data_IF_543503354258
#
_entry.id   IF_543503354258
#
_cell.length_a   1.000
_cell.length_b   1.000
_cell.length_c   1.000
_cell.angle_alpha   90.00
_cell.angle_beta   90.00
_cell.angle_gamma   90.00
#
_symmetry.space_group_name_H-M   'P 1'
#
loop_
_entity.id
_entity.type
_entity.pdbx_description
1 polymer ?
#
# COMPACT_ATOMS: atom_id res chain seq x y z
N UNK A 1 -9.40 -30.70 31.25
CA UNK A 1 -8.32 -30.87 30.17
C UNK A 1 -7.04 -29.92 30.65
N UNK A 2 -6.12 -30.71 31.05
CA UNK A 2 -5.00 -29.70 32.36
C UNK A 2 -4.36 -29.43 31.64
N UNK A 3 -3.84 -27.68 31.06
CA UNK A 3 -3.07 -26.59 29.95
C UNK A 3 -1.78 -26.83 31.36
N UNK A 4 -0.99 -28.03 30.46
CA UNK A 4 0.92 -28.18 30.75
C UNK A 4 1.40 -27.03 29.96
N UNK A 5 0.94 -25.73 30.02
CA UNK A 5 2.04 -24.61 29.13
C UNK A 5 3.40 -24.78 30.26
N UNK A 6 4.30 -24.71 29.80
CA UNK A 6 5.43 -24.95 30.60
C UNK A 6 6.03 -23.37 31.52
N UNK A 7 6.51 -23.57 32.24
CA UNK A 7 6.76 -22.43 33.82
C UNK A 7 7.58 -21.14 32.65
N UNK A 8 8.27 -21.73 32.00
CA UNK A 8 9.32 -20.74 31.48
C UNK A 8 8.71 -19.38 30.11
N UNK A 9 7.37 -20.84 29.68
CA UNK A 9 6.11 -19.76 28.79
C UNK A 9 5.28 -18.98 29.30
N UNK A 10 5.14 -19.19 30.86
CA UNK A 10 4.65 -18.08 32.06
C UNK A 10 5.20 -16.75 32.04
N UNK A 11 6.87 -17.21 32.54
CA UNK A 11 7.72 -15.83 32.72
C UNK A 11 8.44 -15.65 31.08
N UNK A 12 8.06 -16.40 30.50
CA UNK A 12 8.46 -15.62 29.14
C UNK A 12 7.37 -14.12 28.87
N UNK A 13 6.27 -14.70 28.70
CA UNK A 13 4.97 -13.87 28.85
C UNK A 13 4.89 -12.98 29.91
N UNK A 14 5.15 -12.97 31.28
CA UNK A 14 5.39 -12.32 32.53
C UNK A 14 6.32 -11.24 31.92
N UNK A 15 7.58 -11.51 31.66
CA UNK A 15 8.62 -11.01 31.15
C UNK A 15 8.65 -9.87 30.12
N UNK A 16 7.94 -10.58 28.62
CA UNK A 16 7.51 -9.68 27.89
C UNK A 16 6.15 -8.60 28.34
N UNK A 17 5.93 -8.63 29.50
CA UNK A 17 4.89 -7.65 29.81
C UNK A 17 5.31 -6.66 30.81
N UNK A 18 6.38 -7.19 31.49
CA UNK A 18 7.34 -6.17 32.17
C UNK A 18 8.31 -5.28 30.89
N UNK A 19 8.48 -5.52 29.94
CA UNK A 19 9.39 -4.85 28.99
C UNK A 19 8.65 -3.98 28.17
N UNK A 20 7.04 -3.40 28.47
CA UNK A 20 6.46 -2.89 27.74
C UNK A 20 6.28 -1.76 28.73
N UNK A 21 7.13 -0.52 28.94
CA UNK A 21 6.38 0.27 29.96
C UNK A 21 5.41 1.09 29.85
N UNK A 22 4.39 0.94 30.66
CA UNK A 22 3.37 1.48 31.12
C UNK A 22 3.31 2.90 30.70
N UNK A 23 4.45 3.72 30.72
CA UNK A 23 3.82 5.11 30.48
C UNK A 23 3.93 5.59 29.14
N UNK A 24 4.04 4.98 27.99
CA UNK A 24 3.97 5.49 26.65
C UNK A 24 2.30 5.57 26.53
N UNK A 25 1.51 4.70 27.00
CA UNK A 25 0.24 5.27 26.89
C UNK A 25 -0.71 6.67 27.99
N UNK A 26 0.46 7.28 28.47
CA UNK A 26 -0.42 8.12 29.26
C UNK A 26 0.23 9.39 28.90
N UNK A 27 0.85 9.75 27.41
CA UNK A 27 1.78 11.04 26.90
C UNK A 27 0.28 11.65 26.29
N UNK A 28 -1.17 11.00 27.20
CA UNK A 28 -2.44 11.71 25.64
C UNK A 28 -2.46 13.17 25.56
N UNK A 29 -1.71 14.08 25.52
CA UNK A 29 -1.40 15.47 26.29
C UNK A 29 -0.81 16.27 25.16
N UNK A 30 0.07 15.74 24.09
CA UNK A 30 0.38 16.56 23.08
C UNK A 30 1.33 15.87 22.07
N UNK A 31 0.37 14.45 21.55
CA UNK A 31 0.74 13.81 20.51
C UNK A 31 0.66 14.52 19.09
N UNK A 32 2.07 14.86 18.19
CA UNK A 32 1.67 15.42 16.94
C UNK A 32 0.85 14.69 15.97
N UNK A 33 0.25 15.35 14.62
CA UNK A 33 -0.65 14.91 13.90
C UNK A 33 0.06 13.19 13.21
N UNK A 34 1.68 13.24 12.92
CA UNK A 34 1.98 12.05 12.59
C UNK A 34 1.64 10.73 13.53
N UNK A 35 1.99 10.91 14.89
CA UNK A 35 2.06 10.09 16.12
C UNK A 35 0.42 9.67 16.23
N UNK A 36 -0.67 10.40 16.02
CA UNK A 36 -2.11 10.56 15.94
C UNK A 36 -2.34 9.78 14.59
N UNK A 37 -1.98 9.98 13.62
CA UNK A 37 -2.32 9.00 12.34
C UNK A 37 -1.83 7.23 13.03
N UNK A 38 -0.53 7.44 13.03
CA UNK A 38 0.17 5.76 13.46
C UNK A 38 -0.52 5.35 14.37
N UNK A 39 -1.47 6.42 15.74
CA UNK A 39 -2.24 5.46 16.54
C UNK A 39 -3.88 5.01 15.73
N UNK A 40 -4.41 6.04 14.94
CA UNK A 40 -5.57 5.49 14.31
C UNK A 40 -5.02 4.10 13.05
N UNK A 41 -4.30 4.00 12.52
CA UNK A 41 -3.44 3.18 11.95
C UNK A 41 -3.51 1.61 12.63
N UNK A 42 -3.21 1.83 14.17
CA UNK A 42 -2.18 0.98 14.88
C UNK A 42 -3.58 -0.28 15.20
N UNK A 43 -4.44 0.80 15.52
CA UNK A 43 -5.84 0.46 16.12
C UNK A 43 -6.66 -0.10 14.99
N UNK A 44 -6.69 0.57 13.70
CA UNK A 44 -7.21 -0.62 12.60
C UNK A 44 -6.47 -1.95 12.22
N UNK A 45 -5.46 -1.60 11.87
CA UNK A 45 -4.79 -2.80 11.68
C UNK A 45 -4.32 -3.99 12.72
N UNK A 46 -4.18 -3.56 14.05
CA UNK A 46 -3.82 -5.10 14.49
C UNK A 46 -4.67 -4.90 15.97
N UNK A 47 -5.32 -6.21 15.68
CA UNK A 47 -6.47 -6.57 16.53
C UNK A 47 -5.84 -7.22 18.31
N UNK A 48 -4.80 -7.26 18.10
CA UNK A 48 -4.53 -7.36 19.44
C UNK A 48 -3.95 -6.19 20.57
N UNK A 49 -4.54 -5.79 21.66
CA UNK A 49 -3.47 -4.88 22.58
C UNK A 49 -2.20 -4.57 22.17
N UNK A 50 -1.58 -5.95 22.75
CA UNK A 50 -0.01 -6.71 22.97
C UNK A 50 0.55 -6.39 21.57
N UNK A 51 -0.14 -6.43 20.14
CA UNK A 51 0.56 -6.44 19.32
C UNK A 51 0.76 -4.60 19.02
N UNK A 52 -0.70 -4.00 19.46
CA UNK A 52 -0.27 -2.44 19.60
C UNK A 52 0.49 -1.54 19.90
N UNK A 53 1.26 -2.85 21.18
CA UNK A 53 2.00 -1.97 22.14
C UNK A 53 3.53 -2.00 21.48
N UNK A 54 3.78 -3.31 20.72
CA UNK A 54 5.12 -3.64 19.63
C UNK A 54 5.15 -3.07 18.50
N UNK A 55 4.12 -2.39 18.01
CA UNK A 55 3.97 -1.50 17.23
C UNK A 55 4.19 -0.45 17.50
N UNK A 56 3.57 0.24 18.03
CA UNK A 56 4.18 1.97 19.05
C UNK A 56 5.73 1.83 19.53
N UNK A 57 6.08 1.03 20.05
CA UNK A 57 7.88 0.49 20.30
C UNK A 57 8.51 0.49 19.65
N UNK A 58 8.17 -0.79 17.89
CA UNK A 58 9.17 -0.77 17.12
C UNK A 58 8.80 0.50 16.45
N UNK A 59 8.00 1.55 16.39
CA UNK A 59 7.44 2.77 15.58
C UNK A 59 8.20 4.26 16.05
N UNK A 60 9.25 3.65 16.88
CA UNK A 60 10.21 5.20 17.11
C UNK A 60 11.28 5.49 16.00
N UNK A 61 11.39 4.77 15.20
CA UNK A 61 12.59 4.93 14.38
C UNK A 61 11.83 4.54 12.96
N UNK A 62 10.86 4.35 12.68
CA UNK A 62 10.59 3.42 11.33
C UNK A 62 10.00 4.72 10.64
N UNK A 63 10.43 5.16 9.21
CA UNK A 63 10.35 6.45 8.53
C UNK A 63 8.59 6.19 8.01
N UNK A 64 8.09 7.89 7.40
CA UNK A 64 6.91 7.82 7.00
C UNK A 64 6.42 7.17 5.69
N UNK A 65 5.48 6.67 5.77
CA UNK A 65 4.85 5.76 3.93
C UNK A 65 5.67 6.55 2.92
N UNK A 66 7.10 6.15 2.59
CA UNK A 66 7.65 6.89 1.85
C UNK A 66 7.89 6.52 0.14
N UNK A 67 7.24 5.14 0.12
CA UNK A 67 7.23 4.72 -1.16
C UNK A 67 5.95 4.71 -1.61
N UNK A 68 4.73 4.70 -0.77
CA UNK A 68 3.22 4.53 -1.72
C UNK A 68 3.00 6.50 -2.15
N UNK A 69 3.79 7.40 -1.14
CA UNK A 69 3.51 8.43 -0.97
C UNK A 69 4.76 9.19 -2.66
N UNK A 70 5.80 9.03 -2.57
CA UNK A 70 6.53 9.09 -3.90
C UNK A 70 6.31 8.25 -4.63
N UNK A 71 5.81 7.44 -5.42
CA UNK A 71 4.97 6.82 -6.33
C UNK A 71 3.85 7.37 -6.69
N UNK A 72 3.15 7.82 -5.62
CA UNK A 72 1.42 8.55 -6.02
C UNK A 72 2.22 10.12 -6.16
N UNK A 73 3.12 10.85 -6.02
CA UNK A 73 3.58 11.91 -5.61
C UNK A 73 4.19 12.33 -7.57
N UNK A 74 4.57 11.30 -7.95
CA UNK A 74 5.73 10.88 -9.59
C UNK A 74 4.22 11.10 -10.46
N UNK A 75 3.06 10.47 -10.38
CA UNK A 75 2.14 9.75 -10.95
C UNK A 75 1.52 11.34 -11.34
N UNK A 76 1.44 12.18 -9.63
CA UNK A 76 1.16 13.71 -9.97
C UNK A 76 1.72 14.53 -10.86
N UNK A 77 3.03 14.25 -10.50
CA UNK A 77 3.60 15.21 -11.11
C UNK A 77 3.95 15.25 -12.96
N UNK A 78 4.25 13.57 -13.20
CA UNK A 78 4.18 12.82 -14.71
C UNK A 78 2.71 13.57 -15.85
N UNK A 79 1.67 13.11 -14.93
CA UNK A 79 0.25 13.55 -14.97
C UNK A 79 -0.05 15.23 -15.81
N UNK A 80 0.86 15.92 -14.56
CA UNK A 80 0.22 17.61 -14.73
C UNK A 80 1.26 17.93 -15.41
N UNK A 81 2.28 17.35 -15.79
CA UNK A 81 3.98 17.91 -16.83
C UNK A 81 2.88 16.99 -18.21
N UNK A 82 2.49 16.52 -18.30
CA UNK A 82 1.95 15.76 -19.58
C UNK A 82 0.48 16.66 -20.13
N UNK A 83 -0.53 16.91 -19.26
CA UNK A 83 -1.36 17.77 -19.35
C UNK A 83 -0.83 19.42 -19.37
N UNK A 84 -0.04 19.80 -18.96
CA UNK A 84 0.11 21.21 -19.19
C UNK A 84 1.20 21.21 -20.65
N UNK A 85 2.09 20.10 -20.79
CA UNK A 85 2.74 20.37 -22.27
C UNK A 85 1.36 20.00 -23.25
N UNK A 86 0.47 19.36 -23.19
CA UNK A 86 -0.92 18.96 -24.37
C UNK A 86 -2.17 19.75 -24.08
N UNK A 87 -2.06 21.11 -23.51
CA UNK A 87 -3.06 21.64 -23.00
C UNK A 87 -4.21 21.15 -23.03
N UNK A 88 -4.10 19.93 -22.11
CA UNK A 88 -5.41 18.72 -22.25
C UNK A 88 -5.68 17.96 -20.71
N UNK A 89 -6.36 18.24 -19.93
CA UNK A 89 -6.66 18.41 -18.42
C UNK A 89 -7.27 16.47 -18.41
N UNK A 90 -7.62 16.01 -19.94
CA UNK A 90 -8.27 14.76 -19.75
C UNK A 90 -7.62 13.87 -21.14
N UNK A 91 -6.51 13.34 -20.97
CA UNK A 91 -6.17 12.75 -22.16
C UNK A 91 -6.34 11.39 -22.42
N UNK A 92 -7.07 11.78 -23.01
CA UNK A 92 -8.59 10.38 -23.95
C UNK A 92 -7.16 9.69 -24.73
N UNK A 93 -6.69 8.60 -24.28
CA UNK A 93 -5.86 7.71 -24.76
C UNK A 93 -5.69 7.53 -26.45
N UNK A 94 -6.63 8.77 -26.94
CA UNK A 94 -6.29 8.70 -28.66
C UNK A 94 -5.18 9.78 -29.50
N UNK A 95 -4.58 10.55 -28.36
CA UNK A 95 -3.76 11.62 -28.58
C UNK A 95 -2.47 11.01 -29.08
N UNK A 96 -1.99 10.82 -30.61
CA UNK A 96 -0.55 10.45 -30.79
C UNK A 96 0.86 10.17 -30.33
N UNK A 97 1.01 11.61 -29.84
CA UNK A 97 1.98 12.04 -29.02
C UNK A 97 1.86 11.93 -27.36
N UNK A 98 1.25 11.25 -27.10
CA UNK A 98 1.02 10.83 -25.94
C UNK A 98 1.31 9.19 -25.90
N UNK A 99 0.83 8.67 -26.51
CA UNK A 99 0.81 6.96 -26.81
C UNK A 99 1.99 6.87 -27.38
N UNK A 100 2.95 8.02 -28.08
CA UNK A 100 4.16 7.16 -28.01
C UNK A 100 5.16 7.55 -27.53
N UNK A 101 5.35 8.28 -26.51
CA UNK A 101 5.40 8.30 -25.04
C UNK A 101 6.56 6.91 -24.72
N UNK A 102 7.93 7.26 -24.29
CA UNK A 102 8.61 6.00 -23.74
C UNK A 102 8.29 5.68 -22.31
N UNK A 103 7.37 6.25 -22.00
CA UNK A 103 7.02 5.59 -20.42
C UNK A 103 5.39 4.46 -21.23
N UNK A 104 4.92 4.64 -21.82
CA UNK A 104 3.58 4.02 -22.06
C UNK A 104 3.97 2.59 -22.79
N UNK A 105 3.29 1.32 -21.94
CA UNK A 105 3.63 -0.09 -22.30
C UNK A 105 2.62 -0.31 -23.78
N UNK A 106 3.59 -0.39 -24.92
CA UNK A 106 3.32 -0.74 -26.36
C UNK A 106 3.99 -2.08 -26.97
N UNK A 107 2.89 -2.89 -27.35
CA UNK A 107 3.41 -4.20 -27.73
C UNK A 107 4.22 -4.56 -29.05
N UNK A 108 4.23 -3.41 -29.53
CA UNK A 108 5.44 -2.75 -30.91
C UNK A 108 7.04 -2.77 -30.50
N UNK A 109 6.77 -2.54 -29.10
CA UNK A 109 8.15 -2.17 -28.15
C UNK A 109 8.57 -3.07 -26.86
N UNK A 110 8.02 -4.44 -27.08
CA UNK A 110 7.84 -5.11 -25.69
C UNK A 110 9.63 -5.73 -25.94
N UNK A 111 11.05 -5.46 -26.37
CA UNK A 111 12.24 -5.03 -26.25
C UNK A 111 12.38 -4.62 -25.12
N UNK A 112 11.90 -3.73 -24.54
CA UNK A 112 12.17 -2.60 -23.98
C UNK A 112 11.86 -2.60 -22.55
N UNK A 113 12.28 -3.35 -21.98
CA UNK A 113 11.50 -4.23 -20.77
C UNK A 113 11.42 -3.18 -19.99
N UNK A 114 11.53 -1.86 -19.72
CA UNK A 114 11.35 -1.03 -18.75
C UNK A 114 9.90 -0.22 -18.94
N UNK A 115 9.15 -0.57 -20.17
CA UNK A 115 8.12 -0.01 -20.43
C UNK A 115 6.45 -1.41 -19.78
N UNK A 116 7.48 -2.28 -19.16
CA UNK A 116 6.51 -2.97 -18.15
C UNK A 116 6.26 -2.43 -17.08
N UNK A 117 7.66 -1.61 -16.53
CA UNK A 117 7.21 -0.83 -14.98
C UNK A 117 6.76 0.54 -15.76
N UNK A 118 7.21 1.29 -16.13
CA UNK A 118 7.13 2.74 -16.39
C UNK A 118 5.75 3.13 -16.74
N UNK A 119 4.89 1.83 -17.45
CA UNK A 119 3.53 2.67 -17.62
C UNK A 119 2.25 2.99 -16.43
N UNK A 120 2.86 2.33 -15.19
CA UNK A 120 2.49 2.69 -13.67
C UNK A 120 2.03 3.92 -13.39
N UNK A 121 3.07 4.81 -13.78
CA UNK A 121 3.39 6.44 -14.13
C UNK A 121 2.23 7.21 -14.96
N UNK A 122 1.95 6.47 -16.22
CA UNK A 122 1.01 7.03 -16.69
C UNK A 122 -0.79 7.26 -16.76
N UNK A 123 -1.40 7.68 -16.87
CA UNK A 123 -2.61 7.36 -16.72
C UNK A 123 -3.89 8.44 -17.64
N UNK A 124 -4.39 7.77 -18.05
CA UNK A 124 -5.58 8.10 -18.86
C UNK A 124 -6.68 9.50 -18.46
N UNK A 125 -6.85 9.91 -17.48
CA UNK A 125 -7.51 10.98 -17.01
C UNK A 125 -6.88 10.88 -15.29
N UNK A 126 -8.13 11.98 -15.22
CA UNK A 126 -8.24 12.37 -13.54
C UNK A 126 -8.97 11.45 -12.60
N UNK A 127 -9.96 11.18 -12.95
CA UNK A 127 -10.62 9.60 -12.47
C UNK A 127 -9.68 8.43 -11.97
N UNK A 128 -9.26 8.20 -13.45
CA UNK A 128 -8.45 7.00 -13.29
C UNK A 128 -7.36 7.56 -12.03
N UNK A 129 -6.59 8.32 -12.08
CA UNK A 129 -5.51 9.06 -11.31
C UNK A 129 -6.20 9.09 -9.62
N UNK A 130 -7.23 9.62 -9.54
CA UNK A 130 -7.61 10.02 -8.49
C UNK A 130 -8.30 8.72 -7.57
N UNK A 131 -8.90 7.44 -8.42
CA UNK A 131 -9.10 6.84 -7.78
C UNK A 131 -8.11 5.88 -7.56
N UNK A 132 -6.61 5.47 -8.53
CA UNK A 132 -5.95 4.70 -8.18
C UNK A 132 -4.66 5.81 -6.97
N UNK A 133 -4.94 6.91 -6.88
CA UNK A 133 -3.94 7.78 -5.66
C UNK A 133 -5.01 7.01 -4.30
N UNK A 134 -6.02 7.99 -4.46
CA UNK A 134 -7.14 7.09 -3.48
C UNK A 134 -6.69 5.78 -2.59
N UNK A 135 -6.50 4.91 -3.21
CA UNK A 135 -6.73 3.67 -3.08
C UNK A 135 -5.14 3.13 -2.70
N UNK A 136 -4.70 3.72 -3.81
CA UNK A 136 -3.17 3.60 -3.09
C UNK A 136 -2.72 4.23 -1.95
N UNK A 137 -3.31 5.05 -1.33
CA UNK A 137 -2.94 6.18 -0.38
C UNK A 137 -3.45 5.21 0.84
N UNK A 138 -4.39 4.73 0.96
CA UNK A 138 -5.62 4.57 1.28
C UNK A 138 -5.09 3.02 2.18
N UNK A 139 -4.87 2.29 1.47
CA UNK A 139 -4.54 1.28 1.54
C UNK A 139 -2.97 0.51 1.42
N UNK A 140 -2.44 1.37 0.97
CA UNK A 140 -0.69 1.17 0.52
C UNK A 140 0.14 2.00 1.74
N UNK A 141 -0.73 2.82 2.55
CA UNK A 141 0.09 3.48 3.39
C UNK A 141 0.18 2.72 4.34
N UNK A 142 -1.49 2.60 5.32
CA UNK A 142 -1.23 1.47 6.50
C UNK A 142 -0.64 0.09 6.40
N UNK A 143 -0.64 -1.00 5.12
CA UNK A 143 0.30 -1.82 4.64
C UNK A 143 1.45 -1.19 4.56
N UNK A 144 1.99 -0.07 4.16
CA UNK A 144 3.92 -0.13 4.36
C UNK A 144 4.07 -0.01 5.72
N UNK A 145 3.07 0.73 6.38
CA UNK A 145 3.51 1.26 7.97
C UNK A 145 3.43 -0.06 8.86
N UNK A 146 2.94 -1.28 8.09
CA UNK A 146 2.62 -2.45 8.91
C UNK A 146 4.00 -3.56 8.93
N UNK A 147 4.02 -3.76 7.17
CA UNK A 147 4.61 -4.62 6.81
C UNK A 147 6.59 -4.19 6.25
N UNK A 148 6.66 -2.50 5.99
CA UNK A 148 7.94 -2.20 5.89
C UNK A 148 8.03 -2.15 4.71
N UNK A 149 8.24 -0.62 4.06
CA UNK A 149 8.96 -0.55 2.96
C UNK A 149 9.56 -1.41 1.82
N UNK A 150 9.97 -2.34 2.04
CA UNK A 150 10.60 -3.67 1.04
C UNK A 150 9.40 -4.21 0.51
N UNK A 151 9.02 -5.10 2.12
CA UNK A 151 7.68 -6.04 1.14
C UNK A 151 6.82 -5.95 0.49
N UNK A 152 6.33 -4.13 0.68
CA UNK A 152 5.12 -3.25 0.29
C UNK A 152 5.72 -3.10 -1.31
N UNK A 153 6.65 -2.26 -1.45
CA UNK A 153 7.58 -2.24 -3.07
C UNK A 153 7.42 -3.14 -3.53
N UNK A 154 7.92 -4.68 -3.24
CA UNK A 154 8.50 -5.21 -3.93
C UNK A 154 6.82 -5.99 -4.72
N UNK A 155 5.60 -5.89 -3.52
CA UNK A 155 4.81 -6.76 -3.99
C UNK A 155 3.75 -5.75 -4.93
N UNK A 156 3.63 -4.44 -4.76
CA UNK A 156 3.31 -3.56 -5.64
C UNK A 156 4.03 -3.40 -7.11
N UNK A 157 5.47 -3.63 -6.80
CA UNK A 157 5.62 -3.45 -8.32
C UNK A 157 6.02 -4.74 -9.19
N UNK A 158 5.71 -6.19 -8.55
CA UNK A 158 5.29 -7.46 -8.85
C UNK A 158 3.44 -7.02 -9.40
N UNK A 159 2.77 -6.47 -8.91
CA UNK A 159 1.51 -6.19 -9.02
C UNK A 159 1.71 -5.87 -10.68
N UNK A 160 2.41 -4.47 -11.21
CA UNK A 160 2.69 -3.75 -12.25
C UNK A 160 2.88 -4.61 -13.15
N UNK A 161 4.23 -5.23 -12.86
CA UNK A 161 4.60 -6.26 -13.91
C UNK A 161 4.19 -7.20 -14.31
N UNK A 162 2.93 -8.15 -13.51
CA UNK A 162 1.75 -8.84 -13.50
C UNK A 162 0.88 -8.54 -14.31
N UNK A 163 0.15 -6.85 -14.22
CA UNK A 163 -0.80 -6.37 -15.10
C UNK A 163 -0.11 -6.08 -16.14
N UNK A 164 0.96 -5.53 -16.67
CA UNK A 164 1.11 -5.38 -18.02
C UNK A 164 1.85 -6.56 -18.63
N UNK A 165 2.46 -7.65 -18.18
CA UNK A 165 2.46 -9.19 -18.09
C UNK A 165 1.35 -9.73 -19.11
N UNK A 166 -0.01 -9.82 -18.47
CA UNK A 166 -1.17 -9.97 -18.13
C UNK A 166 -2.49 -9.58 -19.68
N UNK A 167 -1.50 -8.44 -19.67
CA UNK A 167 -2.18 -7.67 -20.81
C UNK A 167 -1.44 -7.93 -22.76
N UNK A 168 0.02 -8.16 -21.92
CA UNK A 168 0.49 -8.44 -23.10
C UNK A 168 0.62 -9.46 -23.63
N UNK A 169 -0.29 -10.55 -23.20
CA UNK A 169 -0.59 -11.99 -23.31
C UNK A 169 -1.79 -12.23 -24.04
N UNK A 170 -2.78 -11.38 -22.95
CA UNK A 170 -4.59 -11.20 -23.18
C UNK A 170 -4.68 -10.68 -24.75
N UNK A 171 -4.27 -9.40 -24.78
CA UNK A 171 -4.18 -8.08 -25.75
C UNK A 171 -3.14 -7.57 -26.15
N UNK A 172 -2.69 -8.33 -27.58
CA UNK A 172 -1.48 -8.35 -28.24
C UNK A 172 -1.46 -7.39 -28.98
N UNK A 173 -2.19 -6.18 -29.11
CA UNK A 173 -2.65 -5.05 -29.73
C UNK A 173 -3.00 -3.80 -29.21
N UNK A 174 -3.35 -4.06 -27.83
CA UNK A 174 -3.75 -2.77 -26.86
C UNK A 174 -1.94 -2.08 -25.87
N UNK A 175 -2.28 -0.80 -26.18
CA UNK A 175 -1.22 0.06 -25.14
C UNK A 175 -1.97 -0.29 -23.91
N UNK A 176 -1.25 -0.08 -22.81
CA UNK A 176 -1.60 0.03 -21.49
C UNK A 176 -1.06 1.32 -20.96
N UNK A 177 -1.59 1.69 -19.95
CA UNK A 177 -1.52 2.87 -19.32
C UNK A 177 -2.31 2.75 -17.83
N UNK A 178 -1.59 2.75 -16.12
CA UNK A 178 -2.26 3.10 -15.16
C UNK A 178 -1.57 2.08 -13.77
N UNK A 179 -1.53 2.63 -12.97
CA UNK A 179 -0.57 2.20 -12.00
C UNK A 179 -1.45 0.97 -11.36
N UNK A 180 -3.01 0.60 -11.91
CA UNK A 180 -3.89 -0.11 -10.97
C UNK A 180 -3.40 -1.36 -11.01
N UNK A 181 -2.60 -1.80 -12.10
CA UNK A 181 -2.05 -3.91 -11.30
C UNK A 181 -1.09 -3.86 -10.09
N UNK A 182 -0.72 -2.02 -9.50
CA UNK A 182 0.17 -2.49 -8.61
C UNK A 182 -0.69 -2.16 -7.24
N UNK A 183 -2.37 -1.02 -7.49
CA UNK A 183 -2.75 -0.98 -6.62
C UNK A 183 -4.17 -2.26 -6.20
N UNK A 184 -3.83 -3.06 -7.52
CA UNK A 184 -4.81 -3.91 -7.23
C UNK A 184 -4.35 -5.56 -6.54
N UNK A 185 -2.58 -5.30 -6.37
CA UNK A 185 -2.16 -6.04 -5.87
C UNK A 185 -2.10 -5.50 -3.75
N UNK A 186 -2.06 -4.59 -3.75
CA UNK A 186 -2.71 -4.24 -2.86
C UNK A 186 -3.80 -4.45 -1.72
N UNK A 187 -4.79 -4.15 -2.91
CA UNK A 187 -6.37 -4.84 -2.68
C UNK A 187 -6.26 -5.92 -2.06
N UNK A 188 -5.87 -7.00 -3.04
CA UNK A 188 -5.36 -8.21 -2.68
C UNK A 188 -4.41 -8.89 -1.67
N UNK A 189 -3.55 -7.69 -0.95
CA UNK A 189 -2.51 -8.34 0.12
C UNK A 189 -3.43 -7.81 1.18
N UNK A 190 -4.04 -7.09 1.25
CA UNK A 190 -4.89 -6.35 2.19
C UNK A 190 -5.98 -7.69 2.52
N UNK A 191 -6.87 -7.98 1.56
CA UNK A 191 -7.82 -8.99 1.56
C UNK A 191 -7.48 -10.47 2.04
N UNK A 192 -5.79 -10.62 1.60
CA UNK A 192 -4.86 -11.96 2.64
C UNK A 192 -4.74 -11.75 4.02
N UNK A 193 -4.77 -10.37 4.21
CA UNK A 193 -4.33 -10.02 5.92
C UNK A 193 -5.86 -9.99 6.10
N UNK A 194 -6.74 -9.93 5.92
CA UNK A 194 -8.39 -9.80 6.65
C UNK A 194 -8.44 -11.51 6.55
N UNK A 195 -8.28 -12.31 5.87
CA UNK A 195 -8.50 -13.43 5.70
C UNK A 195 -8.05 -14.27 6.36
N UNK A 196 -6.83 -14.23 6.65
CA UNK A 196 -5.64 -14.87 7.14
C UNK A 196 -5.94 -15.04 8.99
N UNK A 197 -6.46 -13.74 9.22
CA UNK A 197 -6.40 -13.13 10.73
C UNK A 197 -7.78 -13.08 11.16
N UNK A 198 -8.56 -13.37 10.13
CA UNK A 198 -10.16 -14.31 10.44
C UNK A 198 -10.47 -14.50 11.67
N UNK A 199 -9.77 -15.51 11.85
CA UNK A 199 -10.14 -16.25 13.62
C UNK A 199 -9.81 -15.40 14.48
N UNK A 200 -9.00 -14.61 14.86
CA UNK A 200 -8.61 -13.75 15.89
C UNK A 200 -9.28 -12.01 16.36
N UNK A 201 -9.64 -11.91 14.88
CA UNK A 201 -10.59 -11.13 15.20
C UNK A 201 -11.82 -10.78 15.89
N UNK A 202 -12.46 -9.75 17.12
CA UNK A 202 -13.71 -9.80 17.94
C UNK A 202 -14.35 -9.04 16.33
N UNK A 203 -15.76 -9.41 16.64
CA UNK A 203 -17.34 -8.83 15.69
C UNK A 203 -17.02 -8.10 15.29
N UNK A 204 -16.91 -6.84 16.15
CA UNK A 204 -17.36 -5.38 15.76
C UNK A 204 -15.85 -5.54 15.06
N UNK A 205 -15.19 -5.34 14.45
CA UNK A 205 -13.59 -4.99 13.75
C UNK A 205 -13.48 -5.76 12.85
N UNK A 206 -14.76 -6.85 12.75
CA UNK A 206 -14.08 -7.52 11.43
C UNK A 206 -15.26 -6.52 10.20
N UNK A 207 -16.15 -6.11 10.31
CA UNK A 207 -16.95 -5.50 9.12
C UNK A 207 -15.83 -3.83 8.91
N UNK A 208 -15.77 -3.51 9.91
CA UNK A 208 -14.91 -2.40 10.05
C UNK A 208 -13.53 -2.95 8.79
N UNK A 209 -12.82 -3.13 9.24
CA UNK A 209 -11.67 -4.24 8.12
C UNK A 209 -12.07 -4.59 7.18
N UNK A 210 -13.43 -4.96 6.75
CA UNK A 210 -13.66 -5.86 5.77
C UNK A 210 -13.46 -4.16 4.00
N UNK A 211 -14.36 -3.34 5.17
CA UNK A 211 -14.74 -1.97 4.42
C UNK A 211 -14.02 -0.96 3.76
N UNK A 212 -12.65 -0.70 5.06
CA UNK A 212 -11.40 -0.05 4.73
C UNK A 212 -10.15 -0.79 4.70
#
# INVERSE_FOLDING_TARGET
ISSKRSSSFKRAIANGQRALPRDVLLDETGLGIYKRFVRYVAYEILPCEMDRRWYFYQHRTCPPPVFMAAVTLTQIIVFLCYGARLNKWVLQTYHPEYMKSPLVYHPGHRARAWRFLTYMFMHVGLEQLGFNALLQLMIGVPLEMVHGILRISFLYLAGVLAGSLTVSITDMRAPLVGGSGGVYALCSAHLANVVMNWAGMRCPYKLLRMVL
#
